data_IF_312653842142
#
_entry.id   IF_312653842142
#
_cell.length_a   1.000
_cell.length_b   1.000
_cell.length_c   1.000
_cell.angle_alpha   90.00
_cell.angle_beta   90.00
_cell.angle_gamma   90.00
#
_symmetry.space_group_name_H-M   'P 1'
#
loop_
_entity.id
_entity.type
_entity.pdbx_description
1 polymer ?
#
# COMPACT_ATOMS: atom_id res chain seq x y z
N UNK A 1 -30.53 36.49 -14.95
CA UNK A 1 -29.81 36.57 -14.45
C UNK A 1 -29.60 35.89 -14.50
N UNK A 2 -29.57 35.87 -14.82
CA UNK A 2 -28.97 35.05 -14.36
C UNK A 2 -28.89 35.07 -14.27
N UNK A 3 -28.34 34.75 -14.58
CA UNK A 3 -27.53 34.11 -14.56
C UNK A 3 -27.36 33.64 -13.55
N UNK A 4 -27.13 33.03 -13.67
CA UNK A 4 -26.39 32.51 -13.66
C UNK A 4 -26.19 32.06 -13.27
N UNK A 5 -26.00 32.03 -13.67
CA UNK A 5 -25.76 31.19 -13.27
C UNK A 5 -24.90 30.47 -12.97
N UNK A 6 -24.81 30.49 -12.62
CA UNK A 6 -23.86 30.15 -12.94
C UNK A 6 -23.12 29.67 -12.02
N UNK A 7 -23.64 29.45 -12.45
CA UNK A 7 -22.98 28.57 -11.63
C UNK A 7 -22.51 28.13 -11.47
N UNK A 8 -22.89 28.04 -11.93
CA UNK A 8 -22.06 27.36 -11.83
C UNK A 8 -21.14 27.05 -11.36
N UNK A 9 -21.08 26.72 -11.07
CA UNK A 9 -20.21 26.16 -10.83
C UNK A 9 -19.64 25.63 -10.70
N UNK A 10 -19.59 25.29 -11.01
CA UNK A 10 -18.73 24.49 -10.97
C UNK A 10 -18.59 24.11 -10.64
N UNK A 11 -17.87 23.89 -11.03
CA UNK A 11 -17.28 23.80 -10.87
C UNK A 11 -16.45 23.04 -9.88
N UNK A 12 -16.33 23.17 -9.66
CA UNK A 12 -15.74 22.55 -9.03
C UNK A 12 -15.06 21.72 -8.94
N UNK A 13 -15.59 21.40 -9.69
CA UNK A 13 -14.91 20.27 -9.66
C UNK A 13 -13.90 19.84 -9.90
N UNK A 14 -13.73 20.22 -10.05
CA UNK A 14 -13.10 19.43 -10.43
C UNK A 14 -12.25 18.92 -10.07
N UNK A 15 -12.36 19.11 -9.31
CA UNK A 15 -11.34 18.18 -8.92
C UNK A 15 -12.22 17.33 -8.87
N UNK A 16 -12.66 17.41 -9.38
CA UNK A 16 -12.92 16.47 -9.21
C UNK A 16 -12.16 15.94 -10.73
N UNK A 17 -11.21 15.81 -10.25
CA UNK A 17 -10.74 14.65 -11.53
C UNK A 17 -11.34 13.45 -11.04
N UNK A 18 -12.75 13.42 -10.71
CA UNK A 18 -13.75 12.65 -10.72
C UNK A 18 -13.39 11.16 -11.03
N UNK A 19 -12.11 11.04 -12.31
CA UNK A 19 -11.92 10.06 -12.24
C UNK A 19 -10.83 9.01 -11.79
N UNK A 20 -10.32 9.53 -10.95
CA UNK A 20 -9.69 8.76 -9.58
C UNK A 20 -10.23 8.52 -8.87
N UNK A 21 -10.58 7.13 -9.36
CA UNK A 21 -11.55 6.17 -8.05
C UNK A 21 -10.05 4.93 -7.31
N UNK A 22 -10.41 5.34 -5.73
CA UNK A 22 -9.84 4.48 -5.61
C UNK A 22 -10.74 3.41 -4.40
N UNK A 23 -10.23 1.78 -5.13
CA UNK A 23 -10.91 0.66 -4.78
C UNK A 23 -9.81 -0.02 -4.04
N UNK A 24 -10.42 -0.77 -2.55
CA UNK A 24 -9.23 -1.38 -2.08
C UNK A 24 -9.18 -2.86 -2.89
N UNK A 25 -7.77 -3.19 -3.08
CA UNK A 25 -7.61 -3.70 -3.72
C UNK A 25 -7.02 -5.51 -2.79
N UNK A 26 -6.77 -4.75 -1.59
CA UNK A 26 -5.53 -5.69 -0.37
C UNK A 26 -5.86 -4.84 0.38
N UNK A 27 -6.53 -5.58 1.82
CA UNK A 27 -5.61 -5.41 3.16
C UNK A 27 -5.80 -6.35 4.23
N UNK A 28 -4.93 -6.71 4.74
CA UNK A 28 -4.63 -6.91 6.05
C UNK A 28 -5.22 -7.25 6.90
N UNK A 29 -5.69 -7.94 7.43
CA UNK A 29 -7.17 -7.97 8.68
C UNK A 29 -6.33 -6.91 9.67
N UNK A 30 -7.43 -6.62 10.05
CA UNK A 30 -6.51 -5.41 11.41
C UNK A 30 -6.08 -6.16 13.01
N UNK A 31 -5.08 -6.27 12.87
CA UNK A 31 -3.92 -6.61 14.01
C UNK A 31 -3.64 -8.26 13.66
N UNK A 32 -3.74 -8.75 12.61
CA UNK A 32 -3.31 -10.11 12.69
C UNK A 32 -2.12 -10.11 12.18
N UNK A 33 -1.17 -9.50 11.86
CA UNK A 33 0.21 -9.54 11.07
C UNK A 33 1.58 -9.03 12.42
N UNK A 34 1.85 -10.17 12.61
CA UNK A 34 2.87 -10.37 13.50
C UNK A 34 3.89 -10.96 13.31
N UNK A 35 5.17 -10.91 13.20
CA UNK A 35 6.88 -11.29 12.99
C UNK A 35 7.36 -11.20 13.56
N UNK A 36 7.77 -12.21 14.01
CA UNK A 36 9.03 -11.90 15.20
C UNK A 36 9.93 -11.76 14.36
N UNK A 37 10.76 -11.16 15.55
CA UNK A 37 12.03 -10.73 14.94
C UNK A 37 13.33 -11.73 13.81
N UNK A 38 13.76 -11.39 13.21
CA UNK A 38 14.56 -11.94 12.82
C UNK A 38 13.93 -12.86 11.59
N UNK A 39 12.55 -12.89 11.14
CA UNK A 39 11.60 -13.50 10.14
C UNK A 39 11.18 -12.57 8.81
N UNK A 40 10.88 -13.45 8.36
CA UNK A 40 10.36 -12.70 6.84
C UNK A 40 9.26 -13.43 6.73
N UNK A 41 7.57 -12.31 6.16
CA UNK A 41 6.34 -12.86 6.08
C UNK A 41 5.99 -12.38 4.57
N UNK A 42 5.32 -13.48 3.92
CA UNK A 42 4.79 -13.06 2.17
C UNK A 42 3.51 -12.53 3.24
N UNK A 43 3.26 -11.75 2.93
CA UNK A 43 1.73 -10.81 3.54
C UNK A 43 0.35 -10.92 2.60
N UNK A 44 0.88 -11.27 1.18
CA UNK A 44 0.37 -11.14 0.27
C UNK A 44 0.29 -10.91 -1.48
N UNK A 45 -0.21 -11.82 -2.04
CA UNK A 45 -0.05 -11.23 -3.77
C UNK A 45 -1.31 -10.78 -4.11
N UNK A 46 -1.17 -9.63 -4.67
CA UNK A 46 -2.22 -9.10 -4.84
C UNK A 46 -2.11 -8.76 -6.46
N UNK A 47 -3.45 -9.33 -7.47
CA UNK A 47 -3.67 -8.88 -8.66
C UNK A 47 -3.95 -7.51 -9.18
N UNK A 48 -3.09 -6.53 -9.96
CA UNK A 48 -3.05 -5.21 -9.97
C UNK A 48 -3.45 -4.65 -11.64
N UNK A 49 -3.44 -5.73 -12.29
CA UNK A 49 -3.29 -5.66 -13.63
C UNK A 49 -4.17 -4.68 -13.94
N UNK A 50 -5.64 -4.32 -13.19
CA UNK A 50 -6.46 -3.36 -13.68
C UNK A 50 -6.12 -2.02 -13.61
N UNK A 51 -5.39 -1.95 -13.09
CA UNK A 51 -4.55 -0.08 -12.41
C UNK A 51 -3.63 0.22 -12.97
N UNK A 52 -3.38 1.40 -13.02
CA UNK A 52 -2.90 2.20 -13.21
C UNK A 52 -1.74 2.55 -12.48
N UNK A 53 -1.98 2.83 -10.97
CA UNK A 53 -1.66 3.30 -9.80
C UNK A 53 -1.84 2.38 -8.96
N UNK A 54 -1.16 2.26 -7.73
CA UNK A 54 -1.36 1.40 -6.40
C UNK A 54 -0.99 2.96 -5.48
N UNK A 55 -1.81 2.63 -4.25
CA UNK A 55 -1.71 3.67 -3.07
C UNK A 55 -1.22 2.67 -1.81
N UNK A 56 -0.11 2.60 -1.40
CA UNK A 56 0.09 1.80 -0.14
C UNK A 56 0.09 2.31 1.23
N UNK A 57 -0.50 1.93 1.84
CA UNK A 57 -0.91 2.34 3.30
C UNK A 57 -0.22 1.69 4.59
N UNK A 58 0.50 1.65 5.22
CA UNK A 58 1.03 1.33 6.37
C UNK A 58 1.23 1.55 7.49
N UNK A 59 0.93 0.99 8.63
CA UNK A 59 0.83 1.36 10.23
C UNK A 59 1.47 0.36 10.70
N UNK A 60 2.67 0.71 11.16
CA UNK A 60 3.47 -0.24 11.88
C UNK A 60 2.90 0.00 13.45
N UNK A 61 2.32 -1.37 14.07
CA UNK A 61 1.37 -0.23 15.40
C UNK A 61 2.36 -0.17 16.40
N UNK A 62 1.26 0.43 17.34
CA UNK A 62 2.28 0.56 18.64
C UNK A 62 2.76 -0.02 19.59
N UNK A 63 2.03 -1.48 19.31
CA UNK A 63 2.65 -2.70 20.07
C UNK A 63 3.85 -3.40 19.50
N UNK A 64 4.24 -2.53 18.04
CA UNK A 64 5.57 -3.36 17.40
C UNK A 64 6.83 -2.98 18.40
N UNK A 65 7.76 -4.02 18.30
CA UNK A 65 9.29 -3.92 18.86
C UNK A 65 10.09 -4.24 18.39
N UNK A 66 9.73 -4.33 16.64
CA UNK A 66 10.70 -4.39 15.85
C UNK A 66 10.51 -3.59 14.63
N UNK A 67 11.65 -3.12 14.19
CA UNK A 67 11.56 -2.00 12.50
C UNK A 67 11.08 -3.63 11.99
N UNK A 68 10.71 -3.08 10.45
CA UNK A 68 10.00 -3.69 9.24
C UNK A 68 10.51 -3.10 8.17
N UNK A 69 11.59 -4.17 7.17
CA UNK A 69 11.27 -3.82 6.01
C UNK A 69 10.58 -4.47 4.85
N UNK A 70 10.10 -3.47 4.88
CA UNK A 70 8.70 -4.21 3.25
C UNK A 70 9.41 -3.91 2.47
N UNK A 71 9.30 -4.91 1.64
CA UNK A 71 9.78 -5.40 0.13
C UNK A 71 8.49 -5.39 -0.74
N UNK A 72 8.03 -4.83 -1.63
CA UNK A 72 7.68 -4.67 -2.99
C UNK A 72 7.52 -5.36 -4.15
N UNK A 73 7.52 -6.30 -5.02
CA UNK A 73 8.12 -7.03 -5.85
C UNK A 73 6.65 -6.91 -7.01
N UNK A 74 6.78 -6.84 -8.27
CA UNK A 74 5.95 -6.82 -9.36
C UNK A 74 6.43 -7.82 -10.22
N UNK A 75 5.56 -8.82 -10.52
CA UNK A 75 5.90 -9.99 -11.68
C UNK A 75 4.68 -9.08 -12.48
N UNK A 76 5.39 -10.07 -13.91
CA UNK A 76 4.23 -10.48 -15.01
C UNK A 76 4.30 -11.85 -15.59
N UNK A 77 3.26 -12.70 -14.71
CA UNK A 77 2.92 -14.29 -15.02
C UNK A 77 4.59 -14.51 -13.75
N UNK A 78 5.19 -15.23 -14.40
CA UNK A 78 5.95 -16.02 -13.24
C UNK A 78 7.14 -15.58 -13.19
N UNK A 79 7.79 -14.33 -14.33
CA UNK A 79 8.84 -13.05 -14.52
C UNK A 79 8.69 -11.97 -13.56
N UNK A 80 10.14 -11.81 -12.72
CA UNK A 80 10.33 -11.02 -11.93
C UNK A 80 10.27 -9.52 -12.94
N UNK A 81 9.35 -8.41 -12.74
CA UNK A 81 9.61 -7.31 -13.93
C UNK A 81 10.29 -6.15 -12.77
N UNK A 82 9.98 -6.05 -11.96
CA UNK A 82 10.75 -5.26 -10.98
C UNK A 82 10.79 -5.28 -9.41
N UNK A 83 11.52 -4.98 -8.92
CA UNK A 83 11.49 -4.49 -7.21
C UNK A 83 10.70 -3.29 -7.26
N UNK A 84 9.83 -3.17 -7.07
CA UNK A 84 9.38 -1.85 -6.80
C UNK A 84 10.22 -0.93 -5.57
N UNK A 85 10.23 -1.01 -4.46
CA UNK A 85 10.56 -0.33 -3.51
C UNK A 85 10.65 -1.51 -2.58
N UNK A 86 11.67 -1.11 -1.14
CA UNK A 86 12.18 -1.23 -0.54
C UNK A 86 12.15 -0.75 1.00
N UNK A 87 11.23 -0.54 1.85
CA UNK A 87 10.93 0.43 3.17
C UNK A 87 10.96 0.19 3.95
N UNK A 88 11.83 0.84 4.86
CA UNK A 88 12.00 0.55 6.42
C UNK A 88 11.19 1.52 7.34
N UNK A 89 9.99 0.78 7.94
CA UNK A 89 9.19 1.08 9.15
C UNK A 89 9.61 0.98 10.11
N UNK A 90 9.35 1.89 11.37
CA UNK A 90 9.40 2.27 12.60
C UNK A 90 8.08 1.75 13.43
N UNK A 91 8.33 1.10 14.96
CA UNK A 91 7.42 1.12 15.10
C UNK A 91 6.63 2.63 15.77
N UNK A 92 5.38 2.63 15.78
CA UNK A 92 4.76 3.62 15.67
C UNK A 92 4.29 4.58 14.33
N UNK A 93 5.03 4.31 13.55
CA UNK A 93 5.51 5.01 12.27
C UNK A 93 3.75 4.60 10.89
N UNK A 94 3.59 5.58 10.55
CA UNK A 94 2.47 5.27 9.44
C UNK A 94 3.07 5.97 8.04
N UNK A 95 2.91 5.22 6.81
CA UNK A 95 3.05 5.53 5.20
C UNK A 95 2.36 5.64 4.74
N UNK A 96 2.38 6.87 3.78
CA UNK A 96 1.42 6.24 2.18
C UNK A 96 2.50 6.55 1.09
N UNK A 97 2.53 5.64 -0.08
CA UNK A 97 3.24 5.89 -0.91
C UNK A 97 2.32 5.76 -2.12
N UNK A 98 2.66 5.99 -3.32
CA UNK A 98 1.73 6.31 -4.54
C UNK A 98 2.70 5.97 -5.82
N UNK A 99 2.52 4.27 -6.22
CA UNK A 99 3.53 3.69 -7.39
C UNK A 99 2.64 3.68 -8.94
N UNK A 100 3.56 3.76 -9.98
CA UNK A 100 3.24 3.48 -10.99
C UNK A 100 2.93 1.84 -11.31
N UNK A 101 2.10 1.41 -11.86
CA UNK A 101 2.09 -0.26 -12.04
C UNK A 101 2.57 -0.41 -12.96
N UNK A 102 4.06 -1.33 -13.13
CA UNK A 102 5.06 -1.80 -14.20
C UNK A 102 4.32 -3.40 -14.51
N UNK A 103 3.67 -4.19 -13.78
CA UNK A 103 3.02 -5.59 -14.05
C UNK A 103 1.77 -6.41 -13.55
N UNK A 104 1.86 -7.36 -13.29
CA UNK A 104 0.10 -7.85 -13.44
C UNK A 104 0.29 -8.22 -12.01
N UNK A 105 0.94 -8.75 -10.93
CA UNK A 105 0.89 -9.25 -9.52
C UNK A 105 2.13 -8.17 -8.92
N UNK A 106 1.48 -8.38 -7.44
CA UNK A 106 2.14 -7.08 -6.53
C UNK A 106 2.66 -8.03 -5.46
N UNK A 107 3.40 -8.48 -5.17
CA UNK A 107 3.80 -9.32 -3.78
C UNK A 107 4.56 -8.67 -3.09
N UNK A 108 3.42 -8.80 -1.53
CA UNK A 108 3.92 -7.90 -0.76
C UNK A 108 5.01 -8.89 0.89
N UNK A 109 6.13 -8.03 0.91
CA UNK A 109 6.87 -9.02 1.91
C UNK A 109 7.51 -8.45 2.79
N UNK A 110 7.47 -8.60 4.09
CA UNK A 110 7.99 -8.22 5.26
C UNK A 110 8.84 -9.08 5.95
N UNK A 111 9.83 -8.20 6.48
CA UNK A 111 11.29 -8.53 7.06
C UNK A 111 10.92 -8.35 8.28
N UNK A 112 10.81 -8.72 9.62
CA UNK A 112 11.15 -8.36 11.10
C UNK A 112 12.48 -8.23 11.58
N UNK A 113 13.23 -7.20 11.51
CA UNK A 113 14.72 -6.72 11.43
C UNK A 113 15.37 -6.89 13.29
N UNK A 114 14.15 -7.43 13.96
CA UNK A 114 14.83 -7.04 15.06
C UNK A 114 15.32 -8.20 16.13
N UNK A 115 15.90 -8.06 16.89
CA UNK A 115 16.54 -9.57 17.58
C UNK A 115 15.48 -10.68 17.79
N UNK A 116 15.83 -11.78 18.62
CA UNK A 116 15.34 -12.47 18.97
C UNK A 116 14.10 -11.89 20.25
N UNK A 117 12.89 -12.26 20.27
CA UNK A 117 11.91 -11.41 21.33
C UNK A 117 11.51 -10.29 21.24
N UNK A 118 12.01 -9.87 20.21
CA UNK A 118 11.13 -8.39 19.22
C UNK A 118 10.29 -8.96 18.01
N UNK A 119 8.71 -8.26 17.96
CA UNK A 119 8.39 -8.70 17.45
C UNK A 119 7.49 -7.88 16.17
N UNK A 120 7.25 -7.70 15.19
CA UNK A 120 6.90 -6.78 14.26
C UNK A 120 5.40 -6.79 13.83
N UNK A 121 4.23 -5.86 14.45
CA UNK A 121 3.38 -5.18 14.05
C UNK A 121 2.17 -4.50 13.27
N UNK A 122 1.96 -5.01 11.86
CA UNK A 122 1.85 -4.13 10.67
C UNK A 122 0.82 -4.49 10.14
N UNK A 123 -0.02 -3.10 9.51
CA UNK A 123 -0.79 -3.18 9.04
C UNK A 123 -0.91 -2.74 7.33
N UNK A 124 -1.23 -3.23 6.78
CA UNK A 124 -1.31 -3.10 5.32
C UNK A 124 -2.97 -3.01 4.59
N UNK A 125 -2.46 -1.69 3.72
CA UNK A 125 -3.63 -1.38 3.03
C UNK A 125 -3.19 -1.46 1.13
N UNK A 126 -3.21 -1.70 0.48
CA UNK A 126 -3.69 -1.52 -0.82
C UNK A 126 -4.92 -0.66 -1.38
N UNK A 127 -4.88 0.31 -2.30
CA UNK A 127 -5.89 0.71 -2.94
C UNK A 127 -5.28 0.71 -4.75
N UNK A 128 -5.93 0.80 -5.57
CA UNK A 128 -6.21 0.57 -6.83
C UNK A 128 -6.94 1.77 -7.26
N UNK A 129 -6.27 2.72 -8.37
CA UNK A 129 -6.18 3.44 -9.11
C UNK A 129 -6.55 3.34 -10.31
N UNK A 130 -7.55 3.59 -11.27
CA UNK A 130 -8.24 3.33 -12.49
C UNK A 130 -7.60 3.79 -13.62
#
# INVERSE_FOLDING_TARGET
MATSPRTSPTPIQPHLTPNVENVLAFRTPVGSISIPGGQTKLLGVVDVSMYERIRLVTDERIDSTSNIILRLTFTEGEELVAQLDTIMLTPHSQMTRVYDVPGTQLSIYADSVGTTGTNGALDVLIYGQY
#
